data_IF_650653216244
#
_entry.id   IF_650653216244
#
_cell.length_a   1.000
_cell.length_b   1.000
_cell.length_c   1.000
_cell.angle_alpha   90.00
_cell.angle_beta   90.00
_cell.angle_gamma   90.00
#
_symmetry.space_group_name_H-M   'P 1'
#
loop_
_entity.id
_entity.type
_entity.pdbx_description
1 polymer ?
#
# COMPACT_ATOMS: atom_id res chain seq x y z
N UNK A 1 5.50 76.88 17.32
CA UNK A 1 4.18 76.59 18.83
C UNK A 1 2.85 76.87 18.10
N UNK A 2 2.13 76.16 18.22
CA UNK A 2 1.84 75.21 19.34
C UNK A 2 1.81 73.53 19.61
N UNK A 3 1.61 73.17 20.33
CA UNK A 3 1.47 71.73 21.18
C UNK A 3 0.62 70.49 20.19
N UNK A 4 0.77 69.05 20.83
CA UNK A 4 0.61 68.16 20.34
C UNK A 4 -0.81 67.44 21.58
N UNK A 5 -1.61 66.85 21.16
CA UNK A 5 -2.54 65.40 21.87
C UNK A 5 -3.92 65.84 20.99
N UNK A 6 -3.86 64.10 20.26
CA UNK A 6 -4.70 63.13 21.33
C UNK A 6 -5.11 61.90 20.95
N UNK A 7 -4.23 61.25 21.22
CA UNK A 7 -4.40 59.69 21.24
C UNK A 7 -5.78 59.11 21.99
N UNK A 8 -6.66 58.51 21.61
CA UNK A 8 -7.70 57.69 21.68
C UNK A 8 -7.97 56.33 20.92
N UNK A 9 -8.95 55.17 21.74
CA UNK A 9 -8.34 53.97 20.82
C UNK A 9 -9.19 53.60 19.71
N UNK A 10 -8.93 53.10 18.90
CA UNK A 10 -10.21 51.54 18.40
C UNK A 10 -10.30 50.77 19.30
N UNK A 11 -10.92 50.32 19.88
CA UNK A 11 -11.25 49.09 20.20
C UNK A 11 -11.99 47.92 18.89
N UNK A 12 -10.97 46.98 18.98
CA UNK A 12 -10.50 45.75 18.07
C UNK A 12 -11.64 44.90 18.91
N UNK A 13 -12.90 44.47 18.52
CA UNK A 13 -13.87 43.71 18.59
C UNK A 13 -13.38 42.33 17.73
N UNK A 14 -13.03 41.46 19.09
CA UNK A 14 -12.73 40.20 18.63
C UNK A 14 -13.77 39.08 18.85
N UNK A 15 -14.73 38.71 17.62
CA UNK A 15 -15.52 37.95 17.65
C UNK A 15 -14.82 36.52 17.53
N UNK A 16 -14.84 36.11 20.00
CA UNK A 16 -15.48 34.59 19.89
C UNK A 16 -16.41 34.12 19.35
N UNK A 17 -16.55 33.20 18.57
CA UNK A 17 -17.20 32.21 18.26
C UNK A 17 -16.81 30.86 19.56
N UNK A 18 -17.70 30.57 20.32
CA UNK A 18 -17.18 29.76 21.55
C UNK A 18 -18.30 28.36 20.73
N UNK A 19 -18.04 27.51 20.37
CA UNK A 19 -18.24 25.98 19.70
C UNK A 19 -18.68 25.04 21.34
N UNK A 20 -19.22 25.13 21.18
CA UNK A 20 -20.00 23.92 22.72
C UNK A 20 -19.83 22.79 22.01
N UNK A 21 -19.20 22.16 22.23
CA UNK A 21 -19.07 20.23 21.79
C UNK A 21 -19.55 20.05 23.45
N UNK A 22 -20.92 19.28 23.13
CA UNK A 22 -21.55 18.62 23.54
C UNK A 22 -21.10 16.77 23.68
N UNK A 23 -20.21 16.28 24.52
CA UNK A 23 -20.17 15.07 24.76
C UNK A 23 -21.20 14.25 25.69
N UNK A 24 -21.76 13.12 24.55
CA UNK A 24 -22.57 12.06 25.03
C UNK A 24 -21.97 11.21 25.39
N UNK A 25 -21.63 10.97 26.65
CA UNK A 25 -21.25 9.56 27.10
C UNK A 25 -22.08 8.51 27.32
N UNK A 26 -22.75 7.89 26.60
CA UNK A 26 -23.30 6.82 26.88
C UNK A 26 -22.41 5.17 27.40
N UNK A 27 -22.70 5.24 28.97
CA UNK A 27 -22.28 3.96 29.00
C UNK A 27 -23.06 2.96 29.22
N UNK A 28 -22.47 1.77 28.50
CA UNK A 28 -23.40 0.42 28.81
C UNK A 28 -22.59 -0.60 30.25
N UNK A 29 -23.25 -0.64 31.16
CA UNK A 29 -22.82 -1.38 32.13
C UNK A 29 -23.07 -2.71 32.34
N UNK A 30 -22.63 -4.04 31.55
CA UNK A 30 -22.89 -4.95 31.86
C UNK A 30 -22.76 -5.61 33.49
N UNK A 31 -23.68 -6.57 33.85
CA UNK A 31 -23.91 -6.84 35.12
C UNK A 31 -23.74 -8.23 34.82
N UNK A 32 -22.54 -8.26 35.58
CA UNK A 32 -21.98 -9.93 36.32
C UNK A 32 -22.75 -10.54 37.47
N UNK A 33 -23.38 -11.47 36.90
CA UNK A 33 -24.41 -13.26 37.65
C UNK A 33 -23.98 -14.18 37.70
N UNK A 34 -23.03 -15.00 38.44
CA UNK A 34 -22.96 -16.11 38.97
C UNK A 34 -23.97 -17.26 38.83
N UNK A 35 -23.81 -18.36 38.49
CA UNK A 35 -23.52 -19.48 39.26
C UNK A 35 -23.39 -20.75 38.65
N UNK A 36 -22.34 -21.30 38.83
CA UNK A 36 -22.26 -22.97 39.12
C UNK A 36 -22.55 -23.97 38.37
N UNK A 37 -21.86 -24.71 37.77
CA UNK A 37 -22.04 -26.21 37.56
C UNK A 37 -20.97 -26.91 37.79
N UNK A 38 -20.42 -27.69 38.88
CA UNK A 38 -20.50 -28.53 39.28
C UNK A 38 -19.11 -29.51 38.62
N UNK A 39 -18.32 -30.18 40.10
CA UNK A 39 -16.96 -30.85 39.72
C UNK A 39 -17.32 -32.24 39.78
N UNK A 40 -16.89 -33.14 39.06
CA UNK A 40 -16.45 -34.46 39.07
C UNK A 40 -15.24 -34.78 38.14
N UNK A 41 -13.92 -35.04 38.79
CA UNK A 41 -12.79 -36.29 38.77
C UNK A 41 -13.38 -37.43 38.83
N UNK A 42 -12.95 -38.34 38.01
CA UNK A 42 -12.59 -39.33 37.92
C UNK A 42 -11.85 -40.43 37.00
N UNK A 43 -11.53 -41.47 37.44
CA UNK A 43 -9.87 -42.17 37.32
C UNK A 43 -9.86 -43.33 36.44
N UNK A 44 -8.80 -43.67 35.99
CA UNK A 44 -7.88 -45.19 35.62
C UNK A 44 -8.46 -46.06 34.60
N UNK A 45 -7.10 -46.42 34.51
CA UNK A 45 -6.23 -47.16 33.67
C UNK A 45 -6.85 -48.78 33.16
N UNK A 46 -7.17 -49.61 32.33
CA UNK A 46 -6.89 -50.92 31.81
C UNK A 46 -7.52 -51.56 30.84
N UNK A 47 -6.01 -52.09 30.67
CA UNK A 47 -5.67 -52.88 29.08
C UNK A 47 -5.20 -54.42 29.85
N UNK A 48 -5.31 -55.56 29.37
CA UNK A 48 -5.47 -56.26 27.97
C UNK A 48 -6.34 -57.23 28.22
N UNK A 49 -5.70 -58.35 27.38
CA UNK A 49 -4.92 -59.01 25.85
C UNK A 49 -5.84 -59.37 24.81
N UNK A 50 -5.15 -59.56 23.45
CA UNK A 50 -5.27 -60.96 22.45
C UNK A 50 -6.32 -61.27 22.04
N UNK A 51 -6.25 -61.95 20.35
CA UNK A 51 -5.56 -62.39 19.83
C UNK A 51 -6.21 -62.02 18.32
N UNK A 52 -5.22 -62.31 17.23
CA UNK A 52 -4.83 -63.21 16.13
C UNK A 52 -5.18 -63.25 14.91
N UNK A 53 -4.73 -63.38 13.93
CA UNK A 53 -4.84 -63.81 12.53
C UNK A 53 -5.69 -62.99 11.62
N UNK A 54 -5.60 -62.68 9.77
CA UNK A 54 -4.45 -62.96 9.10
C UNK A 54 -5.00 -62.77 7.98
N UNK A 55 -4.61 -63.05 6.50
CA UNK A 55 -3.72 -62.01 5.12
C UNK A 55 -4.25 -61.53 4.17
N UNK A 56 -3.14 -60.61 3.80
CA UNK A 56 -3.10 -59.92 2.33
C UNK A 56 -3.67 -60.07 1.53
N UNK A 57 -4.25 -58.76 1.09
CA UNK A 57 -4.77 -58.66 -0.21
C UNK A 57 -3.92 -58.57 -1.57
N UNK A 58 -4.24 -59.13 -2.45
CA UNK A 58 -3.74 -59.54 -4.14
C UNK A 58 -4.25 -58.51 -5.07
N UNK A 59 -3.59 -57.19 -4.92
CA UNK A 59 -4.24 -56.68 -6.98
C UNK A 59 -3.14 -56.58 -7.58
N UNK A 60 -3.23 -56.97 -8.77
CA UNK A 60 -1.96 -56.50 -9.84
C UNK A 60 -1.51 -54.85 -10.00
N UNK A 61 -0.78 -54.90 -10.12
CA UNK A 61 -0.27 -53.21 -11.52
C UNK A 61 -0.73 -53.84 -12.79
N UNK A 62 -1.34 -52.93 -13.48
CA UNK A 62 -1.45 -53.02 -15.41
C UNK A 62 -0.22 -52.08 -15.69
N UNK A 63 0.02 -51.89 -16.73
CA UNK A 63 1.19 -51.80 -17.17
C UNK A 63 0.61 -50.45 -18.01
N UNK A 64 0.83 -49.19 -17.15
CA UNK A 64 0.63 -47.47 -17.55
C UNK A 64 1.76 -47.49 -18.72
N UNK A 65 0.81 -46.70 -19.86
CA UNK A 65 1.75 -46.15 -21.36
C UNK A 65 2.20 -45.15 -20.62
N UNK A 66 3.57 -44.91 -21.02
CA UNK A 66 4.31 -43.27 -20.21
C UNK A 66 3.23 -42.54 -21.16
N UNK A 67 2.96 -41.57 -20.77
CA UNK A 67 2.12 -40.30 -21.14
C UNK A 67 3.39 -39.14 -21.37
N UNK A 68 3.24 -38.79 -22.33
CA UNK A 68 4.99 -37.68 -22.97
C UNK A 68 4.44 -36.52 -22.01
N UNK A 69 5.93 -36.45 -21.29
CA UNK A 69 5.46 -35.45 -20.29
C UNK A 69 5.78 -34.04 -20.88
N UNK A 70 4.76 -33.03 -20.89
CA UNK A 70 4.75 -32.15 -21.17
C UNK A 70 6.19 -31.25 -20.23
N UNK A 71 7.23 -31.46 -21.11
CA UNK A 71 8.29 -30.76 -20.45
C UNK A 71 7.95 -28.95 -20.11
N UNK A 72 7.45 -28.98 -19.45
CA UNK A 72 7.76 -27.44 -18.61
C UNK A 72 8.89 -26.81 -19.29
N UNK A 73 9.11 -25.78 -19.82
CA UNK A 73 9.69 -24.60 -20.47
C UNK A 73 10.23 -24.01 -19.24
N UNK A 74 11.27 -23.96 -18.81
CA UNK A 74 11.26 -22.47 -17.40
C UNK A 74 10.94 -21.36 -17.69
N UNK A 75 9.91 -21.11 -17.67
CA UNK A 75 9.36 -19.22 -17.85
C UNK A 75 10.66 -18.74 -17.06
N UNK A 76 11.28 -17.73 -17.55
CA UNK A 76 11.92 -17.00 -17.13
C UNK A 76 11.05 -16.08 -16.30
N UNK A 77 10.68 -16.35 -14.84
CA UNK A 77 10.32 -15.40 -14.08
C UNK A 77 10.65 -13.55 -14.38
N UNK A 78 9.46 -13.06 -14.99
CA UNK A 78 9.46 -11.14 -15.27
C UNK A 78 10.19 -10.90 -13.61
N UNK A 79 11.08 -10.38 -13.85
CA UNK A 79 11.25 -9.35 -13.06
C UNK A 79 12.24 -8.41 -13.21
N UNK A 80 12.27 -7.31 -12.32
CA UNK A 80 12.55 -5.83 -12.30
C UNK A 80 13.82 -5.74 -12.46
N UNK A 81 14.80 -4.80 -12.78
CA UNK A 81 15.85 -4.94 -12.29
C UNK A 81 16.50 -4.65 -10.92
N UNK A 82 16.98 -6.10 -9.99
CA UNK A 82 17.23 -5.96 -8.40
C UNK A 82 18.12 -4.13 -8.39
N UNK A 83 18.25 -4.16 -6.59
CA UNK A 83 18.85 -2.76 -6.57
C UNK A 83 20.20 -2.93 -6.97
N UNK A 84 20.94 -1.87 -7.35
CA UNK A 84 21.06 -0.34 -7.30
C UNK A 84 20.49 0.07 -7.97
N UNK A 85 19.66 -0.73 -9.04
CA UNK A 85 18.71 -0.19 -10.74
C UNK A 85 17.27 -0.05 -10.08
N UNK A 86 16.37 0.21 -10.31
CA UNK A 86 14.69 0.48 -10.15
C UNK A 86 13.66 -0.05 -10.81
N UNK A 87 12.62 -0.51 -10.31
CA UNK A 87 11.31 -0.33 -11.22
C UNK A 87 10.98 0.48 -12.24
N UNK A 88 10.89 0.08 -13.73
CA UNK A 88 10.71 1.16 -14.83
C UNK A 88 9.09 0.72 -15.34
N UNK A 89 8.26 1.63 -16.40
CA UNK A 89 7.22 1.18 -16.99
C UNK A 89 7.80 -0.65 -17.74
N UNK A 90 8.64 -0.37 -18.27
CA UNK A 90 8.78 -1.53 -19.26
C UNK A 90 9.13 -3.32 -18.35
N UNK A 91 9.31 -2.92 -17.31
CA UNK A 91 9.38 -4.18 -16.26
C UNK A 91 8.22 -4.23 -15.07
N UNK A 92 7.18 -3.18 -15.11
CA UNK A 92 6.19 -3.02 -14.94
C UNK A 92 4.95 -3.43 -15.06
N UNK A 93 3.70 -3.60 -14.61
CA UNK A 93 2.28 -3.81 -15.70
C UNK A 93 2.07 -4.85 -16.28
N UNK A 94 0.97 -4.65 -17.06
CA UNK A 94 0.50 -6.16 -18.27
C UNK A 94 2.58 -5.86 -19.04
N UNK A 95 1.93 -7.55 -18.96
CA UNK A 95 3.49 -8.40 -19.80
C UNK A 95 3.11 -7.80 -21.33
N UNK A 96 4.52 -7.10 -22.17
CA UNK A 96 4.22 -6.71 -23.07
C UNK A 96 3.49 -8.27 -23.89
N UNK A 97 2.33 -8.18 -24.82
CA UNK A 97 2.29 -8.97 -25.69
C UNK A 97 1.19 -10.16 -25.10
N UNK A 98 0.82 -9.83 -24.01
CA UNK A 98 -0.29 -10.66 -23.35
C UNK A 98 -1.14 -10.26 -24.16
N UNK A 99 -1.90 -10.96 -24.29
CA UNK A 99 -3.46 -11.05 -25.21
C UNK A 99 -4.45 -10.78 -23.76
N UNK A 100 -5.57 -9.80 -23.69
CA UNK A 100 -6.52 -9.72 -22.47
C UNK A 100 -7.52 -10.00 -23.50
N UNK A 101 -8.59 -10.85 -22.38
CA UNK A 101 -9.70 -10.89 -22.34
C UNK A 101 -10.55 -9.61 -21.74
N UNK A 102 -11.21 -8.65 -22.55
CA UNK A 102 -12.44 -7.71 -22.18
C UNK A 102 -13.06 -8.33 -21.47
N UNK A 103 -12.99 -7.06 -20.34
CA UNK A 103 -14.59 -7.09 -18.89
C UNK A 103 -14.77 -5.43 -19.57
N UNK A 104 -16.05 -5.81 -20.05
CA UNK A 104 -17.13 -4.24 -19.94
C UNK A 104 -17.26 -4.01 -18.25
N UNK A 105 -17.08 -2.80 -17.93
CA UNK A 105 -17.45 -2.07 -16.85
C UNK A 105 -16.97 -2.79 -15.23
N UNK A 106 -17.34 -2.74 -14.45
CA UNK A 106 -17.05 -2.83 -12.84
C UNK A 106 -16.76 -3.70 -12.88
N UNK A 107 -16.02 -4.86 -12.49
CA UNK A 107 -15.95 -6.29 -11.99
C UNK A 107 -15.84 -6.33 -10.45
N UNK A 108 -16.55 -7.55 -9.80
CA UNK A 108 -16.64 -7.35 -8.01
C UNK A 108 -16.12 -8.66 -8.54
N UNK A 109 -15.72 -9.34 -7.27
CA UNK A 109 -14.52 -10.46 -7.41
C UNK A 109 -14.95 -10.62 -5.82
N UNK A 110 -16.08 -11.46 -5.64
CA UNK A 110 -16.77 -11.84 -4.58
C UNK A 110 -16.55 -13.35 -3.89
N UNK A 111 -15.50 -14.05 -4.64
CA UNK A 111 -15.29 -15.42 -4.66
C UNK A 111 -14.13 -15.40 -3.60
N UNK A 112 -13.93 -16.53 -2.76
CA UNK A 112 -12.85 -16.73 -1.96
C UNK A 112 -11.89 -17.24 -3.12
N UNK A 113 -10.39 -17.30 -3.08
CA UNK A 113 -9.71 -17.80 -4.06
C UNK A 113 -9.98 -17.37 -5.35
N UNK A 114 -10.34 -16.44 -6.13
CA UNK A 114 -10.82 -16.05 -7.43
C UNK A 114 -9.61 -15.74 -8.20
N UNK A 115 -9.44 -16.19 -9.47
CA UNK A 115 -8.52 -15.67 -10.12
C UNK A 115 -8.78 -15.27 -11.13
N UNK A 116 -7.94 -13.90 -11.35
CA UNK A 116 -8.38 -12.91 -12.29
C UNK A 116 -6.61 -12.84 -13.19
N UNK A 117 -7.24 -13.32 -14.35
CA UNK A 117 -5.44 -14.23 -15.21
C UNK A 117 -6.13 -13.15 -16.70
N UNK A 118 -5.21 -12.06 -17.06
CA UNK A 118 -5.44 -11.50 -18.44
C UNK A 118 -6.61 -10.81 -18.94
N UNK A 119 -7.15 -10.11 -17.86
CA UNK A 119 -8.42 -9.43 -18.43
C UNK A 119 -8.01 -8.08 -18.58
N UNK A 120 -8.75 -7.49 -19.20
CA UNK A 120 -8.69 -5.91 -19.53
C UNK A 120 -10.32 -5.20 -19.13
N UNK A 121 -10.62 -5.10 -18.00
CA UNK A 121 -11.27 -4.60 -17.38
C UNK A 121 -11.56 -2.83 -17.45
N UNK A 122 -12.44 -2.51 -18.19
CA UNK A 122 -13.15 -1.00 -18.33
C UNK A 122 -13.01 -0.24 -17.51
N UNK A 123 -13.86 -0.51 -16.43
CA UNK A 123 -14.22 -0.29 -14.86
C UNK A 123 -12.94 -0.40 -13.88
N UNK A 124 -13.72 -0.25 -12.76
CA UNK A 124 -13.03 -0.85 -11.20
C UNK A 124 -12.89 -1.96 -11.25
N UNK A 125 -11.96 -2.59 -10.05
CA UNK A 125 -12.13 -3.75 -9.62
C UNK A 125 -12.66 -3.32 -7.95
N UNK A 126 -13.44 -4.17 -7.87
CA UNK A 126 -13.90 -4.27 -6.03
C UNK A 126 -13.27 -6.06 -5.59
N UNK A 127 -12.60 -6.08 -4.56
CA UNK A 127 -12.09 -6.97 -4.39
C UNK A 127 -12.87 -7.75 -2.52
N UNK A 128 -13.88 -8.75 -2.59
CA UNK A 128 -14.37 -8.59 -1.45
C UNK A 128 -14.61 -10.37 -1.52
N UNK A 129 -14.02 -11.12 -2.06
CA UNK A 129 -13.42 -12.27 -1.36
C UNK A 129 -11.89 -12.29 -0.67
N UNK A 130 -11.66 -13.61 -0.44
CA UNK A 130 -10.43 -13.62 0.66
C UNK A 130 -9.04 -14.30 -0.55
N UNK A 131 -8.13 -13.93 -0.69
CA UNK A 131 -7.19 -14.59 -1.15
C UNK A 131 -7.47 -14.52 -3.07
N UNK A 132 -7.85 -13.52 -3.14
CA UNK A 132 -8.39 -13.07 -4.61
C UNK A 132 -6.87 -13.27 -5.28
N UNK A 133 -6.19 -13.64 -6.55
CA UNK A 133 -5.15 -13.70 -7.00
C UNK A 133 -5.37 -12.85 -8.96
N UNK A 134 -4.78 -11.75 -8.66
CA UNK A 134 -5.23 -10.73 -10.00
C UNK A 134 -3.44 -10.85 -10.58
N UNK A 135 -3.70 -11.01 -12.07
CA UNK A 135 -2.29 -11.48 -12.48
C UNK A 135 -2.62 -11.01 -13.88
N UNK A 136 -1.73 -10.57 -14.73
CA UNK A 136 -1.50 -10.11 -16.34
C UNK A 136 -2.79 -9.55 -16.31
N UNK A 137 -3.17 -8.52 -15.73
CA UNK A 137 -4.56 -8.12 -16.00
C UNK A 137 -4.00 -6.47 -16.16
N UNK A 138 -5.35 -5.61 -17.14
CA UNK A 138 -5.10 -4.31 -16.93
C UNK A 138 -6.66 -3.70 -16.16
N UNK A 139 -6.66 -2.97 -15.76
CA UNK A 139 -7.94 -2.64 -15.13
C UNK A 139 -7.76 -1.07 -15.18
N UNK A 140 -8.76 -0.71 -15.98
CA UNK A 140 -8.62 1.11 -16.22
C UNK A 140 -9.15 1.77 -15.23
N UNK A 141 -9.67 1.87 -14.49
CA UNK A 141 -9.99 2.28 -12.75
C UNK A 141 -9.12 1.82 -11.90
N UNK A 142 -9.68 1.78 -10.43
CA UNK A 142 -8.90 1.66 -9.38
C UNK A 142 -9.31 0.01 -8.57
N UNK A 143 -8.23 -0.49 -7.89
CA UNK A 143 -8.65 -1.97 -7.40
C UNK A 143 -8.75 -0.98 -6.29
N UNK A 144 -9.85 -2.21 -5.21
CA UNK A 144 -9.82 -1.94 -3.84
C UNK A 144 -10.70 -2.85 -3.03
N UNK A 145 -10.52 -3.23 -1.28
CA UNK A 145 -11.20 -3.89 -0.92
C UNK A 145 -12.18 -3.45 0.28
N UNK A 146 -12.30 -2.01 0.39
CA UNK A 146 -12.71 -1.63 1.19
C UNK A 146 -14.23 -1.28 1.43
N UNK A 147 -15.10 -2.11 0.68
CA UNK A 147 -16.21 -2.11 0.41
C UNK A 147 -17.30 -1.70 1.59
N UNK A 148 -17.17 -2.82 2.43
CA UNK A 148 -17.74 -2.78 4.27
C UNK A 148 -16.67 -1.87 5.27
N UNK A 149 -15.99 -1.04 4.83
CA UNK A 149 -15.54 -0.08 5.88
C UNK A 149 -13.76 -0.29 5.75
N UNK A 150 -13.28 0.81 6.43
CA UNK A 150 -11.88 1.22 6.40
C UNK A 150 -11.16 -0.49 6.42
N UNK A 151 -11.10 -1.53 6.92
CA UNK A 151 -10.51 -2.49 7.24
C UNK A 151 -10.13 -3.27 6.12
N UNK A 152 -11.67 -3.53 5.18
CA UNK A 152 -11.83 -4.29 4.18
C UNK A 152 -12.00 -6.00 4.50
N UNK A 153 -13.43 -6.62 3.68
CA UNK A 153 -13.42 -7.63 3.79
C UNK A 153 -12.66 -8.69 3.13
N UNK A 154 -12.34 -8.06 2.03
CA UNK A 154 -11.53 -9.37 1.06
C UNK A 154 -10.18 -8.56 1.01
N UNK A 155 -9.11 -9.44 0.75
CA UNK A 155 -7.48 -9.94 0.58
C UNK A 155 -7.38 -10.25 -0.80
N UNK A 156 -6.26 -10.11 -1.17
CA UNK A 156 -5.41 -9.95 -3.23
C UNK A 156 -4.25 -9.92 -3.00
N UNK A 157 -3.90 -10.62 -3.96
CA UNK A 157 -2.20 -10.44 -4.37
C UNK A 157 -2.57 -10.00 -6.04
N UNK A 158 -1.96 -8.83 -6.14
CA UNK A 158 -1.76 -8.49 -7.60
C UNK A 158 -0.49 -8.20 -8.18
N UNK A 159 -0.07 -9.17 -9.73
CA UNK A 159 1.11 -9.36 -10.11
C UNK A 159 1.02 -9.00 -11.89
N UNK A 160 2.22 -8.26 -12.23
CA UNK A 160 2.42 -7.76 -13.60
C UNK A 160 1.01 -7.23 -14.25
N UNK A 161 0.29 -6.36 -13.11
CA UNK A 161 -1.03 -6.07 -13.74
C UNK A 161 -0.72 -4.42 -13.74
N UNK A 162 -1.55 -3.46 -14.79
CA UNK A 162 -1.66 -2.34 -15.20
C UNK A 162 -3.29 -1.62 -14.47
N UNK A 163 -3.06 -0.68 -13.59
CA UNK A 163 -4.05 -0.09 -13.08
C UNK A 163 -4.26 1.42 -13.51
N UNK A 164 -4.80 2.09 -14.00
CA UNK A 164 -5.83 3.24 -14.25
C UNK A 164 -4.94 3.33 -16.17
N UNK A 165 -5.26 4.55 -16.54
CA UNK A 165 -4.97 5.23 -17.97
C UNK A 165 -4.29 6.24 -18.13
N UNK A 166 -3.32 5.77 -18.90
CA UNK A 166 -2.61 7.43 -19.53
C UNK A 166 -3.37 8.59 -19.74
N UNK A 167 -4.30 8.26 -20.48
CA UNK A 167 -4.84 9.40 -21.59
C UNK A 167 -6.00 10.43 -19.92
N UNK A 168 -6.21 9.48 -19.13
CA UNK A 168 -7.04 10.40 -18.02
C UNK A 168 -6.45 10.53 -16.75
N UNK A 169 -7.19 11.47 -16.02
CA UNK A 169 -6.58 11.48 -14.53
C UNK A 169 -7.91 11.58 -13.70
N UNK A 170 -7.88 10.66 -12.37
CA UNK A 170 -8.52 9.81 -11.58
C UNK A 170 -8.25 10.40 -10.11
N UNK A 171 -9.08 10.96 -9.57
CA UNK A 171 -8.75 11.95 -8.16
C UNK A 171 -8.55 10.85 -7.11
N UNK A 172 -8.90 9.70 -7.44
CA UNK A 172 -8.80 8.18 -6.20
C UNK A 172 -7.70 7.69 -6.25
N UNK A 173 -7.65 7.19 -5.59
CA UNK A 173 -6.24 5.62 -5.24
C UNK A 173 -6.14 4.79 -6.01
N UNK A 174 -5.32 4.30 -6.89
CA UNK A 174 -5.35 3.54 -8.09
C UNK A 174 -5.24 2.27 -7.17
N UNK A 175 -4.59 1.64 -6.20
CA UNK A 175 -4.55 0.54 -5.51
C UNK A 175 -4.69 0.98 -4.37
N UNK A 176 -5.51 0.07 -3.46
CA UNK A 176 -6.12 -0.14 -1.80
C UNK A 176 -7.06 -0.85 -1.33
N UNK A 177 -7.29 -1.19 -0.20
CA UNK A 177 -6.75 -0.76 1.08
C UNK A 177 -5.84 -1.37 2.08
N UNK A 178 -6.15 -2.57 2.46
CA UNK A 178 -5.43 -3.17 3.17
C UNK A 178 -4.87 -4.89 2.78
N UNK A 179 -4.59 -5.54 3.57
CA UNK A 179 -4.56 -7.26 3.35
C UNK A 179 -3.89 -7.17 1.71
N UNK A 180 -3.27 -6.81 1.02
CA UNK A 180 -3.21 -6.84 -0.36
C UNK A 180 -1.37 -6.77 -0.21
N UNK A 181 -0.73 -7.72 -1.23
CA UNK A 181 0.14 -7.52 -2.47
C UNK A 181 0.34 -7.03 -3.45
N UNK A 182 1.13 -5.96 -3.65
CA UNK A 182 1.17 -5.61 -5.08
C UNK A 182 2.59 -5.97 -5.37
N UNK A 183 3.09 -6.20 -6.77
CA UNK A 183 4.41 -6.73 -7.28
C UNK A 183 4.55 -6.17 -8.43
N UNK A 184 5.33 -5.53 -8.71
CA UNK A 184 5.39 -5.36 -10.60
C UNK A 184 4.00 -4.69 -11.38
N UNK A 185 3.22 -3.76 -10.07
CA UNK A 185 1.78 -3.22 -10.91
C UNK A 185 2.80 -1.82 -11.27
N UNK A 186 1.83 -1.31 -12.25
CA UNK A 186 1.67 -0.29 -13.23
C UNK A 186 0.68 0.75 -12.60
N UNK A 187 1.07 2.07 -11.89
CA UNK A 187 -0.16 2.73 -11.38
C UNK A 187 -0.14 4.10 -12.73
N UNK A 188 -0.84 4.22 -13.51
CA UNK A 188 -0.83 5.59 -13.95
C UNK A 188 -2.12 6.03 -13.80
N UNK A 189 -2.65 7.77 -14.45
CA UNK A 189 -3.51 7.89 -14.73
C UNK A 189 -3.98 8.61 -13.13
N UNK A 190 -3.68 8.02 -11.84
CA UNK A 190 -4.63 8.55 -10.46
C UNK A 190 -3.76 9.63 -9.69
N UNK A 191 -4.54 10.29 -9.36
CA UNK A 191 -4.14 11.28 -8.19
C UNK A 191 -3.45 10.52 -6.59
N UNK A 192 -3.14 9.25 -6.31
CA UNK A 192 -2.58 8.62 -4.99
C UNK A 192 -2.04 7.38 -6.46
N UNK A 193 -1.46 6.80 -6.11
CA UNK A 193 -0.89 5.28 -6.62
C UNK A 193 -1.27 4.50 -5.47
N UNK A 194 -0.48 4.64 -4.75
CA UNK A 194 -1.13 3.43 -3.89
C UNK A 194 -1.56 3.85 -2.29
N UNK A 195 -2.50 3.15 -1.48
CA UNK A 195 -2.81 3.54 -0.66
C UNK A 195 -2.90 2.26 0.70
N UNK A 196 -2.82 2.76 1.91
CA UNK A 196 -3.39 1.64 2.97
C UNK A 196 -3.99 2.31 4.09
N UNK A 197 -4.68 1.61 4.34
CA UNK A 197 -5.80 1.94 5.56
C UNK A 197 -6.41 0.85 6.28
N UNK A 198 -5.47 -0.12 6.57
CA UNK A 198 -5.43 -1.32 7.08
C UNK A 198 -4.37 -2.22 7.31
N UNK A 199 -4.21 -3.13 7.86
CA UNK A 199 -2.97 -4.02 8.25
C UNK A 199 -2.49 -4.75 6.90
N UNK A 200 -1.28 -5.24 6.76
CA UNK A 200 -0.95 -6.16 5.86
C UNK A 200 -0.53 -5.82 4.42
N UNK A 201 -0.03 -4.82 4.25
CA UNK A 201 0.27 -4.61 2.73
C UNK A 201 1.42 -4.11 2.21
N UNK A 202 1.68 -5.08 1.28
CA UNK A 202 3.28 -5.14 0.77
C UNK A 202 3.40 -4.50 -0.86
N UNK A 203 3.82 -3.47 -1.39
CA UNK A 203 4.03 -2.88 -2.52
C UNK A 203 5.76 -2.87 -2.81
N UNK A 204 5.47 -3.56 -3.74
CA UNK A 204 7.05 -4.14 -4.35
C UNK A 204 7.44 -4.00 -5.86
N UNK A 205 8.50 -3.44 -6.13
CA UNK A 205 9.19 -3.62 -7.48
C UNK A 205 8.04 -3.20 -8.72
N UNK A 206 7.51 -2.36 -7.68
CA UNK A 206 6.07 -1.37 -8.78
C UNK A 206 6.52 -0.09 -9.03
N UNK A 207 5.67 0.17 -9.94
CA UNK A 207 6.08 1.72 -10.65
C UNK A 207 4.73 2.35 -10.49
N UNK A 208 5.03 3.80 -10.62
CA UNK A 208 3.27 4.94 -10.29
C UNK A 208 4.45 6.03 -11.41
N UNK A 209 3.12 6.55 -11.96
CA UNK A 209 3.37 7.64 -12.62
C UNK A 209 2.01 8.61 -12.46
N UNK A 210 2.27 9.24 -11.28
CA UNK A 210 0.86 10.05 -10.80
C UNK A 210 0.49 10.98 -12.20
N UNK A 211 -0.57 11.63 -11.67
CA UNK A 211 -1.43 12.73 -12.79
C UNK A 211 -2.14 13.34 -11.24
N UNK A 212 -2.23 14.84 -11.31
CA UNK A 212 -3.49 15.64 -10.80
C UNK A 212 -3.40 16.56 -10.80
N UNK A 213 -4.56 17.23 -10.22
CA UNK A 213 -5.34 18.88 -10.57
C UNK A 213 -4.83 19.60 -8.89
N UNK A 214 -5.12 20.85 -8.82
CA UNK A 214 -4.75 21.73 -7.89
C UNK A 214 -5.69 20.76 -6.43
N UNK A 215 -5.21 21.04 -5.80
CA UNK A 215 -5.83 20.65 -4.25
C UNK A 215 -6.33 19.06 -4.40
N UNK A 216 -4.89 18.46 -4.98
CA UNK A 216 -5.74 17.05 -5.24
C UNK A 216 -5.19 16.45 -4.07
N UNK A 217 -3.82 16.99 -3.70
CA UNK A 217 -2.97 16.35 -2.34
C UNK A 217 -2.34 14.88 -3.14
N UNK A 218 -2.20 14.69 -4.30
CA UNK A 218 -1.31 13.69 -4.92
C UNK A 218 -0.20 13.12 -4.10
N UNK A 219 -0.39 11.79 -3.93
CA UNK A 219 0.29 10.74 -3.18
C UNK A 219 0.97 9.60 -4.03
N UNK A 220 2.51 9.02 -4.07
CA UNK A 220 3.13 8.06 -4.70
C UNK A 220 2.54 7.08 -3.99
N UNK A 221 2.13 7.06 -2.49
CA UNK A 221 1.86 6.04 -1.33
C UNK A 221 1.15 7.21 -0.36
N UNK A 222 0.25 6.53 0.24
CA UNK A 222 -0.71 7.31 1.04
C UNK A 222 -0.92 6.10 1.99
N UNK A 223 -0.11 6.54 3.75
CA UNK A 223 -1.06 6.22 4.70
C UNK A 223 -1.80 6.71 5.14
N UNK A 224 -2.90 6.29 5.25
CA UNK A 224 -4.33 7.15 6.35
C UNK A 224 -5.00 6.48 6.54
N UNK A 225 -4.84 6.14 8.47
CA UNK A 225 -5.32 5.31 9.26
C UNK A 225 -4.57 3.55 9.03
N UNK A 226 -3.45 3.59 8.46
CA UNK A 226 -2.60 2.07 7.58
C UNK A 226 -2.88 1.50 9.56
N UNK A 227 -2.81 0.26 9.29
CA UNK A 227 -2.35 -0.82 10.30
C UNK A 227 -0.64 -0.87 10.40
N UNK A 228 -0.72 -2.32 10.99
CA UNK A 228 0.63 -2.94 10.72
C UNK A 228 1.20 -3.67 9.69
N UNK A 229 2.44 -3.80 9.42
CA UNK A 229 3.28 -4.41 8.77
C UNK A 229 2.67 -3.93 6.91
N UNK A 230 2.77 -2.65 7.13
CA UNK A 230 2.79 -1.89 5.66
C UNK A 230 4.36 -1.85 5.55
N UNK A 231 4.59 -2.28 4.25
CA UNK A 231 6.20 -2.31 3.59
C UNK A 231 5.87 -1.70 1.62
N UNK A 232 6.75 -0.60 2.01
CA UNK A 232 6.91 -0.07 0.48
C UNK A 232 8.42 -0.36 0.30
N UNK A 233 8.64 -1.26 -0.43
CA UNK A 233 9.82 -1.92 -0.64
C UNK A 233 10.20 -1.72 -2.76
N UNK A 234 11.37 -0.99 -2.60
CA UNK A 234 12.14 -0.90 -4.39
C UNK A 234 10.81 -0.57 -5.59
N UNK A 235 10.40 0.68 -5.01
CA UNK A 235 9.24 1.05 -6.31
C UNK A 235 9.66 2.24 -6.83
N UNK A 236 8.95 2.91 -8.19
CA UNK A 236 9.70 4.26 -8.64
C UNK A 236 8.52 4.98 -8.68
N UNK A 237 8.09 6.36 -8.07
CA UNK A 237 7.16 6.61 -7.75
C UNK A 237 7.28 8.09 -8.58
N UNK A 238 6.57 8.48 -9.27
CA UNK A 238 6.90 9.90 -10.51
C UNK A 238 5.82 10.50 -10.30
N UNK A 239 6.18 11.85 -9.33
CA UNK A 239 4.94 12.79 -9.36
C UNK A 239 5.35 14.23 -10.49
N UNK A 240 6.21 14.02 -11.52
CA UNK A 240 6.41 15.19 -12.46
C UNK A 240 5.37 15.39 -13.29
N UNK A 241 4.42 14.92 -13.33
CA UNK A 241 2.77 15.34 -14.11
C UNK A 241 2.19 15.86 -13.03
N UNK A 242 2.33 15.76 -12.12
CA UNK A 242 1.28 16.69 -10.89
C UNK A 242 1.45 18.09 -10.86
N UNK A 243 0.74 19.31 -10.92
CA UNK A 243 0.62 20.36 -10.64
C UNK A 243 1.27 20.43 -9.19
N UNK A 244 2.34 21.98 -9.33
CA UNK A 244 2.56 22.29 -7.82
C UNK A 244 1.51 21.96 -6.77
N UNK A 245 0.85 22.73 -7.25
CA UNK A 245 -0.17 23.04 -6.15
C UNK A 245 -1.91 21.58 -6.12
N UNK A 246 -1.32 20.74 -6.64
CA UNK A 246 -2.01 19.11 -6.30
C UNK A 246 -0.79 18.27 -5.41
N UNK A 247 0.15 18.37 -5.72
CA UNK A 247 1.09 17.45 -5.15
C UNK A 247 1.65 17.55 -3.73
N UNK A 248 1.48 16.19 -3.15
CA UNK A 248 2.41 16.22 -1.57
C UNK A 248 3.43 15.29 -1.34
N UNK A 249 3.63 14.42 -1.84
CA UNK A 249 4.71 13.70 -1.26
C UNK A 249 4.46 12.36 -2.65
N UNK A 250 5.78 11.56 -2.65
CA UNK A 250 6.29 10.18 -3.40
C UNK A 250 5.83 9.35 -2.19
N UNK A 251 5.70 9.38 -0.92
CA UNK A 251 5.70 8.66 0.44
C UNK A 251 5.14 9.49 1.52
N UNK A 252 3.36 9.58 1.40
CA UNK A 252 3.04 10.48 2.87
C UNK A 252 2.59 9.39 3.66
N UNK A 253 3.06 9.48 5.10
CA UNK A 253 2.82 8.39 6.16
C UNK A 253 2.26 9.69 7.32
N UNK A 254 0.77 9.39 7.53
CA UNK A 254 0.06 10.01 8.38
C UNK A 254 -0.78 9.44 9.38
N UNK A 255 -1.49 10.57 10.01
CA UNK A 255 -3.21 9.78 10.11
C UNK A 255 -3.53 8.63 11.00
N UNK A 256 -2.70 8.38 11.90
CA UNK A 256 -3.29 7.18 12.94
C UNK A 256 -2.38 6.31 12.93
N UNK A 257 -1.43 6.06 11.77
CA UNK A 257 -0.36 5.00 10.71
C UNK A 257 0.59 4.21 11.96
N UNK A 258 0.07 3.49 12.66
CA UNK A 258 1.01 2.81 13.08
C UNK A 258 2.58 2.51 13.38
N UNK A 259 3.20 2.30 12.18
CA UNK A 259 4.41 1.84 11.36
C UNK A 259 4.29 1.72 10.22
N UNK A 260 5.30 1.79 9.78
CA UNK A 260 5.86 1.35 8.20
C UNK A 260 7.38 0.97 7.66
N UNK A 261 7.93 0.23 6.62
CA UNK A 261 8.85 0.01 5.93
C UNK A 261 9.00 0.88 5.04
N UNK A 262 9.98 1.50 4.61
CA UNK A 262 9.87 2.36 3.07
C UNK A 262 11.43 2.31 3.20
N UNK A 263 11.59 1.25 1.99
CA UNK A 263 13.10 1.17 1.77
C UNK A 263 13.42 0.48 -0.03
N UNK A 264 14.67 1.31 -0.52
CA UNK A 264 15.13 0.91 -1.19
C UNK A 264 14.03 1.56 -2.68
N UNK A 265 13.49 2.79 -2.04
CA UNK A 265 12.39 3.13 -3.28
C UNK A 265 13.18 4.43 -4.16
N UNK A 266 13.11 4.22 -5.32
CA UNK A 266 13.32 5.80 -6.09
C UNK A 266 11.69 6.91 -5.88
N UNK A 267 12.43 7.86 -5.69
CA UNK A 267 11.19 8.95 -4.99
C UNK A 267 11.35 10.14 -6.40
N UNK A 268 10.30 10.62 -6.65
CA UNK A 268 10.50 11.71 -7.77
C UNK A 268 9.35 12.53 -7.58
N UNK A 269 9.39 13.70 -7.41
CA UNK A 269 8.58 15.15 -6.69
C UNK A 269 8.17 15.43 -5.80
N UNK A 270 7.06 15.82 -5.23
CA UNK A 270 6.97 16.30 -3.72
C UNK A 270 6.72 17.61 -3.82
N UNK A 271 5.76 17.95 -2.87
CA UNK A 271 6.09 19.33 -1.97
C UNK A 271 7.21 19.03 -1.06
N UNK A 272 7.17 17.71 -0.47
CA UNK A 272 8.36 17.28 0.41
C UNK A 272 8.51 15.67 -0.09
N UNK A 273 9.47 15.13 -0.19
CA UNK A 273 9.43 13.84 -1.13
C UNK A 273 9.61 12.55 0.02
N UNK A 274 9.89 13.07 0.68
CA UNK A 274 9.70 12.23 2.33
C UNK A 274 8.59 12.66 3.36
N UNK A 275 7.07 11.76 3.75
CA UNK A 275 6.96 12.74 4.64
C UNK A 275 6.41 11.89 5.73
N UNK A 276 6.79 11.19 6.55
CA UNK A 276 6.63 10.41 7.48
C UNK A 276 6.47 10.99 9.00
N UNK A 277 4.74 11.43 9.08
CA UNK A 277 4.40 12.67 9.90
C UNK A 277 3.38 11.27 11.25
N UNK A 278 3.23 11.92 12.39
CA UNK A 278 2.50 11.62 13.35
C UNK A 278 2.82 10.14 14.19
N UNK A 279 3.23 9.97 15.41
CA UNK A 279 2.96 8.23 15.71
C UNK A 279 2.82 8.88 17.43
N UNK A 280 2.51 7.76 18.24
CA UNK A 280 2.95 7.65 19.77
C UNK A 280 3.74 6.95 19.90
N UNK A 281 4.02 6.82 21.21
CA UNK A 281 5.29 6.60 22.04
C UNK A 281 5.38 4.65 21.50
N UNK A 282 5.12 4.33 20.34
CA UNK A 282 4.94 3.03 20.55
C UNK A 282 5.56 2.54 18.78
N UNK A 283 5.64 3.58 18.13
CA UNK A 283 5.46 3.44 16.81
C UNK A 283 6.94 3.20 15.89
N UNK A 284 7.11 2.32 14.77
CA UNK A 284 8.27 2.17 14.36
C UNK A 284 7.96 2.16 12.89
N UNK A 285 9.06 3.46 12.70
CA UNK A 285 9.19 3.73 10.97
C UNK A 285 10.61 3.31 10.69
N UNK A 286 10.87 2.58 9.82
CA UNK A 286 12.04 2.37 8.52
C UNK A 286 11.97 3.24 7.18
N UNK A 287 12.71 3.93 7.73
CA UNK A 287 13.00 4.95 6.07
C UNK A 287 14.38 4.46 5.43
N UNK A 288 14.91 3.56 4.94
CA UNK A 288 16.35 3.22 4.52
C UNK A 288 16.33 3.28 3.45
N UNK A 289 17.35 3.63 2.53
CA UNK A 289 18.29 2.77 1.18
C UNK A 289 17.53 3.94 0.20
N UNK A 290 16.22 4.61 0.45
CA UNK A 290 15.81 5.76 -0.37
C UNK A 290 16.54 6.53 -1.77
N UNK A 291 16.29 6.90 -2.79
CA UNK A 291 16.63 7.67 -3.59
C UNK A 291 15.67 8.68 -3.91
N UNK A 292 16.15 9.80 -3.77
CA UNK A 292 15.50 10.95 -3.58
C UNK A 292 16.26 11.60 -5.12
N UNK A 293 15.49 12.04 -6.46
CA UNK A 293 15.94 12.83 -7.37
C UNK A 293 16.10 13.84 -6.91
N UNK A 294 17.37 14.32 -7.43
CA UNK A 294 17.57 15.46 -7.21
C UNK A 294 16.90 17.30 -7.41
N UNK A 295 16.57 17.75 -7.05
CA UNK A 295 15.92 19.16 -7.70
C UNK A 295 14.43 19.07 -8.34
N UNK A 296 13.72 17.97 -8.10
CA UNK A 296 12.52 17.06 -8.32
C UNK A 296 11.61 17.56 -7.42
N UNK A 297 11.77 18.36 -6.06
CA UNK A 297 10.47 18.67 -4.96
C UNK A 297 10.35 20.13 -5.02
N UNK A 298 9.35 20.63 -4.81
CA UNK A 298 8.93 22.11 -4.28
C UNK A 298 9.44 22.65 -3.57
N UNK A 299 9.71 22.12 -2.16
CA UNK A 299 10.26 22.64 -0.43
C UNK A 299 11.67 22.03 0.07
N UNK A 300 11.36 20.73 0.21
CA UNK A 300 12.40 19.76 0.87
C UNK A 300 12.40 18.54 0.12
N UNK A 301 13.80 17.18 0.25
CA UNK A 301 13.44 16.53 0.17
C UNK A 301 13.20 15.46 1.31
N UNK A 302 13.04 15.95 2.30
CA UNK A 302 12.10 15.04 3.71
C UNK A 302 11.92 16.42 4.30
N UNK A 303 10.11 15.93 5.24
CA UNK A 303 9.75 16.81 5.98
C UNK A 303 8.89 15.90 6.67
N UNK A 304 9.33 15.34 8.05
CA UNK A 304 8.80 14.42 8.52
C UNK A 304 9.16 14.08 9.92
N UNK A 305 8.66 13.49 11.14
CA UNK A 305 8.77 13.50 12.70
C UNK A 305 9.84 12.97 12.70
N UNK A 306 11.39 13.12 13.07
CA UNK A 306 12.39 12.27 13.45
C UNK A 306 12.47 11.13 14.15
N UNK A 307 11.44 11.94 15.31
CA UNK A 307 11.67 11.33 16.61
C UNK A 307 10.68 10.06 16.47
N UNK A 308 9.92 9.40 15.75
CA UNK A 308 8.97 8.63 15.17
C UNK A 308 9.59 7.34 14.68
N UNK A 309 10.48 7.60 14.09
CA UNK A 309 11.34 7.10 13.04
C UNK A 309 12.26 6.03 13.86
N UNK A 310 12.43 4.86 14.00
CA UNK A 310 13.52 3.85 14.54
C UNK A 310 14.54 4.10 14.05
N UNK A 311 14.64 3.77 12.60
CA UNK A 311 15.69 3.71 11.77
C UNK A 311 15.78 4.74 10.85
N UNK A 312 16.68 5.63 10.45
CA UNK A 312 17.05 6.45 9.17
C UNK A 312 18.77 6.42 9.02
N UNK A 313 18.48 5.74 7.63
CA UNK A 313 19.87 5.68 7.02
C UNK A 313 19.82 5.11 5.62
N UNK A 314 21.40 5.67 4.87
CA UNK A 314 21.64 5.56 2.95
C UNK A 314 20.33 5.92 2.64
N UNK A 315 19.20 7.18 3.03
CA UNK A 315 18.95 7.96 2.28
C UNK A 315 19.22 8.97 1.63
N UNK A 316 19.55 9.22 -0.13
CA UNK A 316 20.66 9.75 -0.92
C UNK A 316 19.84 10.25 -1.80
N UNK A 317 20.45 12.05 -2.30
CA UNK A 317 19.66 12.15 -3.41
C UNK A 317 20.60 11.43 -4.52
N UNK A 318 19.81 11.44 -5.77
CA UNK A 318 20.72 10.95 -6.72
C UNK A 318 19.95 11.71 -8.02
N UNK A 319 20.87 12.12 -9.24
CA UNK A 319 20.18 12.28 -10.89
C UNK A 319 19.93 10.76 -11.10
N UNK A 320 19.06 10.63 -12.05
CA UNK A 320 18.46 9.97 -13.35
C UNK A 320 18.49 10.51 -14.60
N UNK A 321 18.18 9.04 -15.67
CA UNK A 321 18.23 9.64 -16.85
C UNK A 321 16.86 9.66 -17.22
N UNK A 322 16.38 10.00 -18.42
CA UNK A 322 14.88 9.45 -18.92
C UNK A 322 14.35 8.04 -18.64
N UNK A 323 15.58 6.63 -18.83
CA UNK A 323 15.15 5.53 -18.25
C UNK A 323 15.15 5.41 -16.72
N UNK A 324 15.01 5.92 -15.60
CA UNK A 324 14.82 5.99 -14.69
C UNK A 324 16.24 5.43 -14.23
N UNK A 325 17.53 5.54 -14.81
CA UNK A 325 18.61 4.70 -14.41
C UNK A 325 19.22 6.00 -13.83
N UNK A 326 20.11 5.54 -12.56
CA UNK A 326 21.00 6.83 -11.90
C UNK A 326 21.98 6.89 -12.50
N UNK A 327 22.43 8.54 -12.75
CA UNK A 327 23.40 8.60 -13.78
C UNK A 327 24.41 9.30 -12.44
N UNK A 328 24.16 9.44 -11.46
CA UNK A 328 25.09 10.47 -10.20
C UNK A 328 24.40 10.28 -9.18
N UNK A 329 25.59 9.88 -8.10
CA UNK A 329 25.03 9.15 -6.56
C UNK A 329 25.48 10.62 -5.62
N UNK A 330 24.25 11.11 -5.11
CA UNK A 330 24.40 12.51 -4.45
C UNK A 330 25.12 11.84 -2.63
N UNK A 331 25.23 13.33 -1.75
CA UNK A 331 25.11 12.96 -0.20
C UNK A 331 23.60 12.27 0.39
N UNK A 332 24.04 11.71 1.15
CA UNK A 332 23.06 11.38 2.02
C UNK A 332 21.92 12.42 2.24
N UNK A 333 20.68 11.84 2.56
CA UNK A 333 19.76 12.93 3.49
C UNK A 333 19.94 12.19 4.84
N UNK A 334 19.77 13.98 5.49
CA UNK A 334 19.78 13.69 6.92
C UNK A 334 17.98 13.30 7.14
N UNK A 335 17.89 12.99 8.46
CA UNK A 335 15.66 13.33 8.37
C UNK A 335 15.67 14.42 9.02
N UNK A 336 15.10 15.20 8.95
CA UNK A 336 14.51 16.61 9.08
C UNK A 336 13.17 16.56 9.56
N UNK A 337 13.63 17.49 10.78
CA UNK A 337 12.17 17.70 11.31
C UNK A 337 11.06 18.77 10.68
N UNK A 338 10.04 18.30 10.09
CA UNK A 338 8.96 19.47 9.48
C UNK A 338 8.37 20.60 9.86
N UNK A 339 8.49 21.41 9.56
CA UNK A 339 8.15 22.57 10.42
C UNK A 339 6.21 22.60 9.84
#
# INVERSE_FOLDING_TARGET
MPSPSDRRPRSSVVLRLAVAVAVLSAGVALLSTGTAVVNSSDRSEGSPPRTSLSPAVSSSPSPGVPSPGSEATPSSERACPPPPAYPTPECTGVPPGKQLQKHEGDLVADEDGQVIDGLHITGNLSVEGQGVEIRDSWIEGWVDNSRNGPRGDGSFTITDSTVGRDDRCDAGTGVSESEFTATRVKVVGHGDAFGAGGDNVLIQDSFALLCGEDEWHSDGFQAHEAGRDVVIRHNTFDQRKVPASGVTAPVFISDGSPEATVVDNLLIGGSSTIRVHQGGERWKYVVTGNRVVQDAWLYSPVDSSCAVIETWADNRLVQIDDAYQVTWLGPELPCVDGS
#
